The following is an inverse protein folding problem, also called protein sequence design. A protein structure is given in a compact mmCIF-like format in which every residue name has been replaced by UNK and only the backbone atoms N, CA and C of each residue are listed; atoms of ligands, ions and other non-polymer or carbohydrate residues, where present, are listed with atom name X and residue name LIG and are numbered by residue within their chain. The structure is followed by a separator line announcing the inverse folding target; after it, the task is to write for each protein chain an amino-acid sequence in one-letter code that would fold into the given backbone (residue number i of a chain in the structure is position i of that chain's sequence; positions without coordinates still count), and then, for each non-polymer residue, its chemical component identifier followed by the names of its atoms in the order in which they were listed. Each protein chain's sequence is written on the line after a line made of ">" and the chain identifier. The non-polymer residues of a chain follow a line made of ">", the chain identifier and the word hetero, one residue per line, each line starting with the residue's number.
data_IF_396098990033
#
_entry.id   IF_396098990033
#
_cell.length_a   1.000
_cell.length_b   1.000
_cell.length_c   1.000
_cell.angle_alpha   90.00
_cell.angle_beta   90.00
_cell.angle_gamma   90.00
#
_symmetry.space_group_name_H-M   'P 1'
#
loop_
_entity.id
_entity.type
_entity.pdbx_description
1 polymer ?
#
# COMPACT_ATOMS: atom_id res chain seq x y z
N UNK A 1 -6.36 -6.24 3.22
CA UNK A 1 -5.31 -4.81 3.99
C UNK A 1 -5.85 -3.58 3.32
N UNK A 2 -6.13 -2.43 3.53
CA UNK A 2 -5.94 -1.23 2.91
C UNK A 2 -5.33 -0.52 3.31
N UNK A 3 -4.69 0.43 2.21
CA UNK A 3 -3.38 1.20 2.66
C UNK A 3 -3.80 2.59 1.98
N UNK A 4 -3.59 3.11 3.12
CA UNK A 4 -4.12 4.89 2.14
C UNK A 4 -2.57 5.81 1.47
N UNK A 5 -2.64 6.21 0.66
CA UNK A 5 -1.41 6.43 -0.40
C UNK A 5 -2.24 8.29 -0.56
N UNK A 6 -0.73 9.36 0.55
CA UNK A 6 -1.00 10.11 0.14
C UNK A 6 -0.83 11.22 -1.54
N UNK A 7 -0.61 10.19 -2.09
CA UNK A 7 0.06 11.27 -3.18
C UNK A 7 -0.97 10.67 -4.63
N UNK A 8 -1.91 10.75 -5.25
CA UNK A 8 -2.89 10.04 -6.38
C UNK A 8 -2.02 10.04 -7.86
N UNK A 9 -0.83 10.45 -7.79
CA UNK A 9 -0.09 10.81 -9.00
C UNK A 9 0.87 9.75 -9.37
N UNK A 10 1.29 8.89 -8.09
CA UNK A 10 2.45 8.18 -7.93
C UNK A 10 1.45 6.93 -7.31
N UNK A 11 0.10 6.73 -7.89
CA UNK A 11 -0.75 5.41 -7.64
C UNK A 11 -0.40 4.27 -8.23
N UNK A 12 -0.39 4.05 -9.83
CA UNK A 12 -0.06 3.63 -10.54
C UNK A 12 1.46 2.88 -10.10
N UNK A 13 2.88 4.00 -9.43
CA UNK A 13 4.11 3.73 -9.47
C UNK A 13 4.08 3.05 -8.60
N UNK A 14 3.03 3.31 -7.58
CA UNK A 14 2.39 2.11 -5.92
C UNK A 14 2.63 0.90 -6.39
N UNK A 15 1.40 1.11 -7.06
CA UNK A 15 0.83 -0.47 -7.08
C UNK A 15 1.72 -1.49 -8.22
N UNK A 16 2.48 -0.88 -9.28
CA UNK A 16 3.86 -1.56 -9.81
C UNK A 16 4.65 -1.81 -8.43
N UNK A 17 5.22 -1.21 -7.65
CA UNK A 17 6.19 -1.78 -6.21
C UNK A 17 5.45 -2.77 -5.58
N UNK A 18 4.11 -2.51 -5.27
CA UNK A 18 4.07 -3.96 -4.59
C UNK A 18 3.64 -4.67 -5.14
N UNK A 19 3.52 -4.90 -6.63
CA UNK A 19 2.54 -6.34 -7.56
C UNK A 19 4.44 -6.34 -7.40
N UNK A 20 5.64 -6.29 -7.54
CA UNK A 20 6.70 -6.29 -8.00
C UNK A 20 7.22 -7.65 -6.52
N UNK A 21 6.38 -7.24 -5.36
CA UNK A 21 6.93 -7.86 -4.33
C UNK A 21 5.80 -8.95 -3.55
N UNK A 22 5.48 -9.62 -4.62
CA UNK A 22 4.33 -10.47 -4.64
C UNK A 22 3.24 -10.15 -4.30
N UNK A 23 2.40 -9.08 -3.95
CA UNK A 23 1.32 -8.79 -3.58
C UNK A 23 0.31 -8.51 -4.61
N UNK A 24 -0.87 -9.13 -3.90
CA UNK A 24 -2.20 -8.61 -5.08
C UNK A 24 -2.40 -7.44 -4.82
N UNK A 25 -2.58 -6.54 -5.65
CA UNK A 25 -3.22 -4.73 -5.04
C UNK A 25 -4.14 -4.56 -6.55
N UNK A 26 -5.52 -3.70 -5.48
CA UNK A 26 -6.44 -3.03 -6.81
C UNK A 26 -6.37 -1.84 -5.99
N UNK A 27 -7.04 -1.12 -6.50
CA UNK A 27 -7.74 0.28 -5.69
C UNK A 27 -8.96 0.14 -5.41
N UNK A 28 -9.10 0.82 -3.95
CA UNK A 28 -10.62 0.41 -3.27
C UNK A 28 -11.50 1.93 -3.83
N UNK A 29 -12.17 1.71 -2.30
CA UNK A 29 -13.19 2.81 -2.62
C UNK A 29 -12.76 4.17 -2.48
N UNK A 30 -12.65 5.43 -3.49
CA UNK A 30 -12.59 6.46 -3.22
C UNK A 30 -12.97 7.54 -2.27
N UNK A 31 -14.67 7.16 -2.72
CA UNK A 31 -15.55 8.09 -2.10
C UNK A 31 -15.30 8.51 -0.69
N UNK A 32 -14.39 7.88 0.01
CA UNK A 32 -14.36 7.52 1.69
C UNK A 32 -13.05 8.56 2.00
N UNK A 33 -12.42 8.92 1.53
CA UNK A 33 -10.84 9.34 1.68
C UNK A 33 -10.53 10.80 0.29
N UNK A 34 -11.15 11.60 0.38
CA UNK A 34 -11.24 12.73 -0.91
C UNK A 34 -9.58 12.85 -1.22
N UNK A 35 -8.68 12.78 -0.44
CA UNK A 35 -7.47 13.11 -0.65
C UNK A 35 -6.20 12.18 -0.74
N UNK A 36 -6.56 11.10 -0.52
CA UNK A 36 -5.73 9.79 -0.60
C UNK A 36 -6.68 8.90 -1.29
N UNK A 37 -5.39 8.01 -1.65
CA UNK A 37 -6.16 6.74 -3.08
C UNK A 37 -5.93 5.70 -1.65
N UNK A 38 -7.02 4.75 -1.73
CA UNK A 38 -7.12 3.69 -0.60
C UNK A 38 -6.70 2.25 -1.59
N UNK A 39 -5.51 1.30 -1.51
CA UNK A 39 -5.19 0.64 -2.07
C UNK A 39 -5.06 -0.71 -0.96
N UNK A 40 -6.27 -1.52 -1.77
CA UNK A 40 -6.22 -3.17 -1.05
C UNK A 40 -5.42 -3.81 -1.55
N UNK A 41 -4.80 -4.54 -0.44
CA UNK A 41 -3.38 -5.28 -0.80
C UNK A 41 -3.59 -6.67 -0.06
N UNK A 42 -2.97 -8.24 -0.83
CA UNK A 42 -2.96 -9.26 -0.37
C UNK A 42 -1.91 -9.67 -0.25
N UNK A 43 -1.13 -10.44 0.42
CA UNK A 43 -0.13 -11.21 0.61
C UNK A 43 -0.31 -12.90 0.56
N UNK A 44 -0.44 -12.98 -0.53
CA UNK A 44 -0.76 -14.50 0.04
C UNK A 44 0.39 -15.53 0.18
N UNK A 45 1.78 -15.31 0.29
CA UNK A 45 2.66 -16.22 0.60
C UNK A 45 2.89 -15.64 2.08
N UNK A 46 2.04 -14.57 2.63
CA UNK A 46 2.28 -14.85 4.01
C UNK A 46 1.21 -15.63 4.81
N UNK A 47 2.28 -15.96 5.81
CA UNK A 47 2.23 -17.22 6.71
C UNK A 47 0.39 -17.38 7.32
N UNK A 48 0.34 -15.57 7.94
CA UNK A 48 -0.68 -15.44 8.60
C UNK A 48 -0.99 -13.94 8.07
N UNK A 49 -2.35 -13.31 9.17
CA UNK A 49 -2.35 -12.04 8.35
C UNK A 49 -1.58 -11.15 9.46
N UNK A 50 -1.30 -11.38 10.33
CA UNK A 50 0.30 -10.82 11.01
C UNK A 50 1.03 -10.71 10.52
N UNK A 51 1.69 -11.84 9.86
CA UNK A 51 3.19 -11.46 9.27
C UNK A 51 2.89 -10.69 7.62
N UNK A 52 1.61 -11.11 7.31
CA UNK A 52 0.97 -10.22 6.32
C UNK A 52 1.14 -8.24 6.29
N UNK A 53 1.01 -8.37 7.53
CA UNK A 53 0.87 -6.76 8.15
C UNK A 53 2.16 -6.12 8.28
N UNK A 54 3.41 -6.94 9.43
CA UNK A 54 4.26 -7.19 8.85
C UNK A 54 5.15 -6.58 7.69
N UNK A 55 5.14 -7.82 7.11
CA UNK A 55 5.64 -6.92 5.53
C UNK A 55 4.77 -6.03 4.64
N UNK A 56 4.07 -5.60 5.00
CA UNK A 56 3.63 -3.93 4.21
C UNK A 56 3.98 -2.87 4.76
N UNK A 57 3.92 -3.11 5.84
CA UNK A 57 4.72 -2.03 7.10
C UNK A 57 5.88 -1.41 6.58
N UNK A 58 6.58 -2.90 6.51
CA UNK A 58 8.62 -2.69 5.71
C UNK A 58 7.89 -2.35 4.30
N UNK A 59 7.69 -2.65 3.40
CA UNK A 59 7.55 -2.31 2.30
C UNK A 59 6.83 -0.42 2.33
N UNK A 60 5.95 -0.16 3.06
CA UNK A 60 5.85 0.98 3.03
C UNK A 60 6.68 2.41 3.43
N UNK A 61 7.32 1.18 4.29
CA UNK A 61 8.54 2.51 5.09
C UNK A 61 9.59 2.32 3.70
N UNK A 62 9.53 1.49 3.03
CA UNK A 62 10.70 1.84 1.95
C UNK A 62 10.46 2.58 1.08
N UNK A 63 9.13 2.58 0.32
CA UNK A 63 8.73 3.26 -0.37
C UNK A 63 8.75 4.72 0.36
N UNK A 64 8.77 5.10 1.27
CA UNK A 64 8.47 6.40 2.04
C UNK A 64 9.72 6.84 1.92
N UNK A 65 10.75 6.04 2.34
CA UNK A 65 12.26 6.99 2.01
C UNK A 65 12.51 6.56 0.72
N UNK A 66 12.17 5.90 -0.44
CA UNK A 66 12.23 6.12 -1.98
C UNK A 66 11.74 7.34 -2.19
N UNK A 67 10.55 7.70 -2.02
CA UNK A 67 9.51 8.59 -2.68
C UNK A 67 9.32 10.14 -1.45
N UNK A 68 10.24 10.72 -1.11
CA UNK A 68 10.50 12.12 0.08
C UNK A 68 9.12 12.78 -0.53
N UNK A 69 7.98 12.92 0.62
CA UNK A 69 6.68 13.65 0.61
C UNK A 69 5.42 13.02 0.45
N UNK A 70 5.65 11.50 -0.01
CA UNK A 70 4.52 10.54 -0.58
C UNK A 70 4.65 9.78 1.18
N UNK A 71 3.22 9.57 1.18
CA UNK A 71 2.83 8.81 2.57
C UNK A 71 1.94 7.56 2.25
N UNK A 72 2.33 6.53 2.97
CA UNK A 72 1.51 5.37 2.38
C UNK A 72 0.92 4.82 4.12
N UNK A 73 -0.06 4.43 4.23
CA UNK A 73 -0.41 4.25 5.69
C UNK A 73 -1.22 3.27 5.71
N UNK A 74 -1.07 2.14 6.44
CA UNK A 74 -1.60 0.65 6.82
C UNK A 74 -2.50 0.95 7.47
N UNK A 75 -4.13 1.05 7.24
CA UNK A 75 -5.26 0.79 8.25
C UNK A 75 -5.77 -0.40 8.91
N UNK A 76 -5.79 -0.13 10.11
CA UNK A 76 -6.38 -1.48 11.43
C UNK A 76 -7.87 -2.21 10.79
#
# INVERSE_FOLDING_TARGET
>A
MVVLLSDPSLAETFLGYLRRADCIVSFGDVDAHARSVPVVVEVPAAYDEEQARLEIALYLRIWEAVHPGSRAELLA
#
